data_IF_992671002387
#
_entry.id   IF_992671002387
#
_cell.length_a   1.000
_cell.length_b   1.000
_cell.length_c   1.000
_cell.angle_alpha   90.00
_cell.angle_beta   90.00
_cell.angle_gamma   90.00
#
_symmetry.space_group_name_H-M   'P 1'
#
loop_
_entity.id
_entity.type
_entity.pdbx_description
1 polymer ?
#
# COMPACT_ATOMS: atom_id res chain seq x y z
N UNK A 1 24.58 25.14 -6.14
CA UNK A 1 23.30 24.37 -6.90
C UNK A 1 22.11 23.82 -5.86
N UNK A 2 21.17 24.81 -5.57
CA UNK A 2 20.45 23.97 -4.36
C UNK A 2 19.77 22.75 -5.19
N UNK A 3 19.53 21.97 -4.85
CA UNK A 3 18.95 20.60 -5.41
C UNK A 3 17.53 20.76 -4.72
N UNK A 4 16.77 21.13 -5.74
CA UNK A 4 15.34 21.07 -5.62
C UNK A 4 14.86 19.43 -5.39
N UNK A 5 14.96 18.98 -4.64
CA UNK A 5 14.41 17.70 -4.13
C UNK A 5 13.12 17.79 -3.48
N UNK A 6 12.28 17.49 -3.94
CA UNK A 6 10.99 17.32 -3.14
C UNK A 6 10.78 17.25 -2.08
N UNK A 7 10.23 18.15 -0.91
CA UNK A 7 9.98 17.86 0.70
C UNK A 7 9.96 16.01 0.73
N UNK A 8 9.35 15.76 0.16
CA UNK A 8 8.48 14.40 0.34
C UNK A 8 9.31 13.22 -0.26
N UNK A 9 10.45 13.27 -0.83
CA UNK A 9 11.40 12.38 -1.75
C UNK A 9 10.76 12.08 -2.83
N UNK A 10 11.33 11.63 -4.19
CA UNK A 10 11.18 10.32 -5.12
C UNK A 10 10.29 9.29 -4.38
N UNK A 11 10.49 8.45 -3.04
CA UNK A 11 10.56 7.05 -2.65
C UNK A 11 8.68 7.35 -2.84
N UNK A 12 8.10 8.76 -2.12
CA UNK A 12 6.87 8.52 -1.72
C UNK A 12 6.16 8.63 -2.87
N UNK A 13 6.38 8.99 -4.00
CA UNK A 13 6.32 9.19 -5.15
C UNK A 13 5.61 8.04 -6.11
N UNK A 14 7.02 6.85 -5.42
CA UNK A 14 6.73 5.67 -6.18
C UNK A 14 5.57 4.43 -5.35
N UNK A 15 5.81 5.19 -4.19
CA UNK A 15 4.97 4.20 -3.74
C UNK A 15 3.47 4.46 -3.81
N UNK A 16 3.26 6.03 -3.75
CA UNK A 16 1.54 6.74 -4.11
C UNK A 16 1.65 5.85 -5.45
N UNK A 17 2.45 6.15 -6.75
CA UNK A 17 2.00 5.18 -7.70
C UNK A 17 1.32 3.64 -7.92
N UNK A 18 1.80 2.82 -6.93
CA UNK A 18 1.42 1.64 -6.33
C UNK A 18 -0.19 1.70 -5.72
N UNK A 19 -0.65 2.45 -4.91
CA UNK A 19 -1.79 3.02 -4.54
C UNK A 19 -2.70 3.30 -5.26
N UNK A 20 -2.28 4.68 -5.89
CA UNK A 20 -2.90 4.75 -7.50
C UNK A 20 -3.84 4.00 -8.04
N UNK A 21 -2.56 3.06 -8.87
CA UNK A 21 -2.81 1.84 -10.00
C UNK A 21 -4.50 1.16 -9.51
N UNK A 22 -4.57 1.14 -8.13
CA UNK A 22 -4.92 0.42 -7.23
C UNK A 22 -6.98 0.76 -7.18
N UNK A 23 -6.76 1.83 -6.66
CA UNK A 23 -7.52 2.63 -6.76
C UNK A 23 -8.34 2.98 -7.77
N UNK A 24 -7.55 3.36 -9.12
CA UNK A 24 -8.10 3.43 -10.28
C UNK A 24 -9.06 2.05 -10.80
N UNK A 25 -8.53 1.00 -10.38
CA UNK A 25 -9.09 -0.19 -11.08
C UNK A 25 -10.63 -0.20 -9.92
N UNK A 26 -10.26 0.10 -8.66
CA UNK A 26 -11.51 -0.23 -8.00
C UNK A 26 -12.41 1.06 -8.14
N UNK A 27 -12.12 2.02 -8.86
CA UNK A 27 -13.38 3.36 -9.19
C UNK A 27 -13.48 2.66 -10.93
N UNK A 28 -12.87 1.93 -11.47
CA UNK A 28 -12.97 0.99 -12.95
C UNK A 28 -13.85 0.19 -12.58
N UNK A 29 -14.11 -0.16 -11.60
CA UNK A 29 -15.35 -1.37 -11.22
C UNK A 29 -14.68 -2.58 -11.74
N UNK A 30 -13.41 -2.65 -11.62
CA UNK A 30 -12.46 -3.62 -11.74
C UNK A 30 -12.07 -4.55 -10.31
N UNK A 31 -11.26 -5.93 -10.61
CA UNK A 31 -10.99 -6.62 -9.34
C UNK A 31 -9.98 -6.21 -9.00
N UNK A 32 -10.39 -5.77 -7.35
CA UNK A 32 -9.02 -5.52 -6.14
C UNK A 32 -9.54 -6.40 -4.78
N UNK A 33 -8.56 -6.34 -4.42
CA UNK A 33 -8.46 -6.95 -3.01
C UNK A 33 -8.87 -5.72 -1.97
N UNK A 34 -9.69 -5.52 -0.60
CA UNK A 34 -10.00 -4.91 -0.39
C UNK A 34 -9.25 -4.75 1.01
N UNK A 35 -8.62 -3.86 1.14
CA UNK A 35 -7.39 -3.92 2.23
C UNK A 35 -7.49 -2.37 2.98
N UNK A 36 -8.23 -2.29 4.37
CA UNK A 36 -8.99 -3.37 4.70
C UNK A 36 -10.56 -3.38 4.49
N UNK A 37 -10.63 -1.66 3.32
CA UNK A 37 -12.10 -1.59 2.58
C UNK A 37 -11.69 -1.51 1.24
N UNK A 38 -12.60 -1.37 0.22
CA UNK A 38 -12.36 -1.08 -0.82
C UNK A 38 -11.74 -0.12 -1.70
N UNK A 39 -12.17 1.22 -0.49
CA UNK A 39 -11.51 2.73 -0.86
C UNK A 39 -9.52 2.91 -0.32
N UNK A 40 -9.11 1.66 0.55
CA UNK A 40 -7.99 1.47 1.45
C UNK A 40 -7.44 0.55 0.37
N UNK A 41 -7.73 -0.14 -0.71
CA UNK A 41 -6.98 -1.53 -1.12
C UNK A 41 -5.51 -0.70 -1.79
N UNK A 42 -5.62 0.51 -2.19
CA UNK A 42 -3.70 0.63 -2.25
C UNK A 42 -3.19 0.82 -1.39
N UNK A 43 -3.59 0.99 -0.59
CA UNK A 43 -2.36 1.25 0.86
C UNK A 43 -1.71 -0.05 0.72
N UNK A 44 -1.15 -1.23 0.82
CA UNK A 44 -0.47 -2.11 1.05
C UNK A 44 -0.03 -2.12 -0.21
N UNK A 45 0.07 -2.56 -1.39
CA UNK A 45 0.61 -2.57 -2.40
C UNK A 45 1.42 -1.13 -2.46
N UNK A 46 1.28 0.02 -2.26
CA UNK A 46 2.05 1.12 -2.48
C UNK A 46 3.24 0.71 -1.15
N UNK A 47 2.92 0.48 -0.31
CA UNK A 47 3.71 0.52 0.97
C UNK A 47 4.81 -0.97 0.51
N UNK A 48 4.08 -2.36 0.31
CA UNK A 48 5.12 -3.21 0.11
C UNK A 48 5.76 -3.02 -1.04
N UNK A 49 5.36 -2.76 -2.77
CA UNK A 49 6.17 -2.58 -3.80
C UNK A 49 7.15 -1.30 -3.32
N UNK A 50 7.01 -0.27 -2.64
CA UNK A 50 8.21 0.58 -2.15
C UNK A 50 9.24 -0.04 -1.22
N UNK A 51 8.71 -1.21 0.08
CA UNK A 51 9.35 -1.57 0.24
C UNK A 51 10.41 -2.59 -0.18
N UNK A 52 9.70 -3.78 -1.22
CA UNK A 52 10.11 -4.70 -1.85
C UNK A 52 11.55 -3.97 -2.89
N UNK A 53 11.13 -2.88 -3.46
CA UNK A 53 12.56 -2.15 -4.12
C UNK A 53 13.65 -1.65 -3.26
N UNK A 54 12.90 -1.33 -2.12
CA UNK A 54 13.85 -0.43 -1.18
C UNK A 54 15.03 -1.46 -0.55
N UNK A 55 14.58 -2.75 0.20
CA UNK A 55 15.10 -3.48 1.21
C UNK A 55 15.27 -4.87 0.38
N UNK A 56 15.15 -5.37 -0.34
CA UNK A 56 14.99 -6.42 -1.08
C UNK A 56 14.66 -7.95 -0.23
N UNK A 57 13.16 -7.04 -0.10
CA UNK A 57 12.36 -8.10 0.26
C UNK A 57 12.60 -9.63 0.36
N UNK A 58 12.77 -10.36 1.19
CA UNK A 58 12.02 -12.07 0.52
C UNK A 58 10.49 -12.24 0.32
N UNK A 59 10.18 -13.17 -0.09
CA UNK A 59 8.95 -13.74 -0.56
C UNK A 59 8.26 -13.89 0.97
N UNK A 60 9.25 -14.55 1.86
CA UNK A 60 8.89 -14.94 3.26
C UNK A 60 8.29 -13.53 4.25
N UNK A 61 9.41 -12.60 3.84
CA UNK A 61 8.77 -11.23 4.73
C UNK A 61 7.51 -10.21 4.23
N UNK A 62 7.34 -10.24 2.78
CA UNK A 62 6.19 -10.13 2.36
C UNK A 62 5.15 -10.66 3.14
N UNK A 63 5.02 -12.03 3.20
CA UNK A 63 4.05 -13.06 3.52
C UNK A 63 3.63 -12.15 5.04
N UNK A 64 4.79 -12.22 5.41
CA UNK A 64 5.05 -11.77 7.34
C UNK A 64 4.20 -10.96 7.44
N UNK A 65 4.22 -9.28 6.41
CA UNK A 65 3.75 -8.51 6.40
C UNK A 65 2.32 -8.54 6.35
N UNK A 66 2.14 -9.31 5.24
CA UNK A 66 0.60 -9.64 5.50
C UNK A 66 -0.22 -10.53 6.36
N UNK A 67 0.42 -11.33 7.05
CA UNK A 67 -0.27 -11.39 8.34
C UNK A 67 -0.05 -10.28 9.48
N UNK A 68 0.95 -9.71 9.15
CA UNK A 68 0.91 -8.76 10.48
C UNK A 68 0.16 -7.46 10.17
N UNK A 69 -0.38 -7.32 9.25
CA UNK A 69 -1.19 -6.51 8.64
C UNK A 69 -2.61 -7.10 8.63
N UNK A 70 -2.86 -8.06 8.95
CA UNK A 70 -4.16 -8.90 9.05
C UNK A 70 -4.18 -8.50 10.89
N UNK A 71 -3.46 -8.88 11.46
CA UNK A 71 -3.32 -9.18 13.30
C UNK A 71 -3.89 -7.68 13.38
N UNK A 72 -3.36 -6.73 12.82
CA UNK A 72 -2.97 -5.45 13.44
C UNK A 72 -4.84 -4.81 13.31
N UNK A 73 -5.20 -4.74 11.42
CA UNK A 73 -6.24 -4.49 11.51
C UNK A 73 -7.43 -5.16 12.30
N UNK A 74 -7.59 -6.43 12.70
CA UNK A 74 -8.06 -7.33 13.53
C UNK A 74 -8.24 -7.18 14.90
N UNK A 75 -7.39 -6.60 15.21
CA UNK A 75 -7.32 -6.13 16.80
C UNK A 75 -8.00 -4.46 16.53
N UNK A 76 -7.77 -4.14 15.41
CA UNK A 76 -8.50 -2.23 15.58
C UNK A 76 -10.32 -2.15 15.41
N UNK A 77 -10.78 -3.34 15.18
CA UNK A 77 -12.20 -3.67 14.89
C UNK A 77 -13.01 -2.41 14.72
N UNK A 78 -12.75 -1.72 13.39
CA UNK A 78 -13.54 -0.51 12.93
C UNK A 78 -14.38 -0.98 12.00
N UNK A 79 -15.39 -0.79 12.39
CA UNK A 79 -16.97 -1.40 11.91
C UNK A 79 -16.89 -0.99 10.66
N UNK A 80 -16.81 -1.84 9.48
CA UNK A 80 -17.27 -1.88 8.08
C UNK A 80 -18.42 -0.73 7.92
N UNK A 81 -18.39 0.79 8.02
CA UNK A 81 -18.95 1.51 7.21
C UNK A 81 -18.84 1.37 5.79
N UNK A 82 -19.43 0.93 4.79
CA UNK A 82 -19.54 0.73 3.17
C UNK A 82 -20.17 2.41 2.60
#
# INVERSE_FOLDING_TARGET
>A
METHHALSGYEMIDAVKGAIATNEVNAAMGIICATPTAGSSGTIPGALFKLEKTHDLTEEQMIDFLFHFSIVWACRRQTMQV
#
